data_IF_273929639824
#
_entry.id   IF_273929639824
#
_cell.length_a   1.000
_cell.length_b   1.000
_cell.length_c   1.000
_cell.angle_alpha   90.00
_cell.angle_beta   90.00
_cell.angle_gamma   90.00
#
_symmetry.space_group_name_H-M   'P 1'
#
loop_
_entity.id
_entity.type
_entity.pdbx_description
1 polymer ?
#
# COMPACT_ATOMS: atom_id res chain seq x y z
N UNK A 1 28.82 -11.52 -8.68
CA UNK A 1 28.92 -9.87 -8.45
C UNK A 1 27.56 -9.07 -8.74
N UNK A 2 27.23 -9.48 -9.99
CA UNK A 2 25.94 -8.87 -10.73
C UNK A 2 24.83 -8.85 -9.63
N UNK A 3 24.49 -9.91 -8.50
CA UNK A 3 23.16 -10.20 -8.05
C UNK A 3 23.53 -9.47 -6.62
N UNK A 4 24.60 -8.95 -6.25
CA UNK A 4 25.09 -8.20 -4.89
C UNK A 4 24.83 -6.50 -5.40
N UNK A 5 25.19 -6.48 -6.68
CA UNK A 5 24.26 -4.98 -6.97
C UNK A 5 22.79 -4.73 -6.97
N UNK A 6 22.41 -5.84 -7.65
CA UNK A 6 21.22 -5.43 -7.99
C UNK A 6 20.78 -5.31 -6.38
N UNK A 7 20.64 -5.97 -5.60
CA UNK A 7 20.48 -6.07 -4.30
C UNK A 7 20.60 -4.16 -3.25
N UNK A 8 22.07 -3.86 -3.81
CA UNK A 8 21.74 -2.69 -3.50
C UNK A 8 21.18 -1.26 -3.96
N UNK A 9 20.80 -1.74 -5.02
CA UNK A 9 19.67 -0.97 -5.60
C UNK A 9 18.57 -0.86 -5.52
N UNK A 10 17.85 -2.36 -4.94
CA UNK A 10 16.90 -2.66 -4.30
C UNK A 10 16.68 -1.80 -2.84
N UNK A 11 17.56 -1.86 -2.67
CA UNK A 11 17.76 -1.66 -0.95
C UNK A 11 17.46 0.09 -1.40
N UNK A 12 18.31 0.79 -1.89
CA UNK A 12 17.92 2.30 -2.18
C UNK A 12 16.26 2.57 -2.57
N UNK A 13 15.97 1.92 -3.56
CA UNK A 13 14.84 2.29 -3.97
C UNK A 13 13.95 1.88 -2.58
N UNK A 14 14.08 1.09 -1.57
CA UNK A 14 12.97 0.60 -0.37
C UNK A 14 12.88 1.97 0.47
N UNK A 15 14.31 2.24 0.58
CA UNK A 15 14.70 3.30 1.43
C UNK A 15 13.95 4.63 0.84
N UNK A 16 14.35 4.95 -0.05
CA UNK A 16 13.89 5.81 -0.99
C UNK A 16 12.15 6.11 -0.68
N UNK A 17 11.84 5.27 -0.89
CA UNK A 17 9.85 4.90 -1.13
C UNK A 17 9.51 4.75 0.41
N UNK A 18 10.24 4.59 1.40
CA UNK A 18 9.58 4.79 2.79
C UNK A 18 10.04 6.32 3.23
N UNK A 19 11.14 6.70 2.82
CA UNK A 19 11.61 8.26 3.13
C UNK A 19 10.15 9.28 2.52
N UNK A 20 9.92 8.77 1.29
CA UNK A 20 8.46 9.35 0.67
C UNK A 20 7.62 9.30 1.30
N UNK A 21 6.88 8.20 1.95
CA UNK A 21 5.93 8.23 3.00
C UNK A 21 6.07 8.62 4.46
N UNK A 22 7.21 8.45 4.62
CA UNK A 22 7.27 9.81 6.31
C UNK A 22 7.40 11.01 5.98
N UNK A 23 7.84 11.28 5.03
CA UNK A 23 7.55 12.93 4.73
C UNK A 23 6.24 13.23 4.83
N UNK A 24 5.08 12.07 3.99
CA UNK A 24 3.47 12.65 3.72
C UNK A 24 2.90 12.35 5.35
N UNK A 25 3.86 11.39 6.41
CA UNK A 25 3.14 11.19 7.34
C UNK A 25 3.22 11.94 8.65
N UNK A 26 4.64 12.58 8.16
CA UNK A 26 5.37 13.53 9.28
C UNK A 26 4.45 15.09 8.79
N UNK A 27 4.14 15.42 7.38
CA UNK A 27 3.21 16.85 6.98
C UNK A 27 1.82 16.19 7.79
N UNK A 28 1.25 15.24 7.98
CA UNK A 28 0.54 14.69 8.82
C UNK A 28 0.16 15.86 10.35
N UNK A 29 1.33 16.19 10.75
CA UNK A 29 1.59 17.24 11.65
C UNK A 29 1.48 18.41 11.46
N UNK A 30 1.72 18.87 10.21
CA UNK A 30 1.82 20.53 10.41
C UNK A 30 1.11 20.69 9.47
N UNK A 31 0.06 20.19 8.98
CA UNK A 31 -1.07 20.31 7.72
C UNK A 31 -2.48 19.81 7.88
N UNK A 32 -3.35 20.83 8.70
CA UNK A 32 -4.59 20.71 8.67
C UNK A 32 -5.45 20.76 7.64
N UNK A 33 -6.44 19.92 6.76
CA UNK A 33 -6.85 20.36 5.96
C UNK A 33 -8.92 20.91 5.93
N UNK A 34 -9.55 21.49 5.54
CA UNK A 34 -10.65 21.96 5.90
C UNK A 34 -11.32 21.02 6.19
N UNK A 35 -11.50 19.42 5.60
CA UNK A 35 -12.16 18.60 5.86
C UNK A 35 -11.89 17.41 7.09
N UNK A 36 -12.89 16.69 7.52
CA UNK A 36 -12.23 15.22 8.59
C UNK A 36 -12.01 14.34 7.54
N UNK A 37 -11.57 13.25 7.99
CA UNK A 37 -11.49 12.14 7.16
C UNK A 37 -12.81 11.72 7.30
N UNK A 38 -13.58 11.54 8.42
CA UNK A 38 -15.33 11.20 7.96
C UNK A 38 -15.81 11.81 6.94
N UNK A 39 -15.97 13.48 6.93
CA UNK A 39 -16.24 13.86 5.94
C UNK A 39 -16.26 13.46 4.81
N UNK A 40 -14.73 13.76 4.25
CA UNK A 40 -13.95 12.90 3.33
C UNK A 40 -14.98 11.62 2.89
N UNK A 41 -15.05 10.65 3.79
CA UNK A 41 -15.53 9.22 2.93
C UNK A 41 -17.22 9.56 2.89
N UNK A 42 -17.51 10.14 3.74
CA UNK A 42 -18.85 10.78 3.05
C UNK A 42 -19.08 11.05 1.77
N UNK A 43 -18.32 12.64 1.68
CA UNK A 43 -18.25 13.27 0.59
C UNK A 43 -18.22 12.13 -0.84
N UNK A 44 -17.00 11.84 -0.64
CA UNK A 44 -16.86 10.20 -1.66
C UNK A 44 -17.43 9.57 -2.11
N UNK A 45 -18.43 9.11 -1.12
CA UNK A 45 -19.00 7.95 -0.79
C UNK A 45 -20.86 7.98 -1.49
N UNK A 46 -21.19 9.55 -1.09
CA UNK A 46 -22.77 9.80 -1.44
C UNK A 46 -23.34 8.84 -2.49
N UNK A 47 -22.86 9.24 -3.88
CA UNK A 47 -23.40 7.91 -4.88
C UNK A 47 -23.54 7.09 -4.60
N UNK A 48 -23.10 6.52 -3.49
CA UNK A 48 -22.70 4.55 -3.37
C UNK A 48 -23.65 4.59 -2.15
N UNK A 49 -24.69 4.48 -2.37
CA UNK A 49 -25.68 4.12 -2.11
C UNK A 49 -25.12 2.18 -1.06
N UNK A 50 -25.35 2.13 0.03
CA UNK A 50 -25.31 1.59 1.00
C UNK A 50 -23.70 0.97 1.44
N UNK A 51 -23.00 2.39 1.53
CA UNK A 51 -21.39 2.48 2.18
C UNK A 51 -21.83 2.83 3.38
N UNK A 52 -21.43 1.90 4.66
CA UNK A 52 -21.43 2.32 5.79
C UNK A 52 -20.31 2.26 6.65
N UNK A 53 -19.87 3.69 6.83
CA UNK A 53 -18.71 3.95 7.55
C UNK A 53 -18.75 3.68 9.24
N UNK A 54 -17.61 3.40 10.13
CA UNK A 54 -17.52 2.66 11.27
C UNK A 54 -16.46 2.93 12.01
N UNK A 55 -16.39 4.05 13.00
CA UNK A 55 -14.98 4.07 13.75
C UNK A 55 -15.00 3.20 14.22
N UNK A 56 -13.64 2.37 14.75
CA UNK A 56 -13.04 1.72 15.56
C UNK A 56 -12.32 1.98 16.49
N UNK A 57 -12.41 1.33 17.40
CA UNK A 57 -10.64 1.16 19.06
C UNK A 57 -9.74 0.16 17.82
N UNK A 58 -9.50 -0.47 16.84
CA UNK A 58 -8.66 -1.69 16.44
C UNK A 58 -7.76 -0.06 16.04
N UNK A 59 -6.27 -0.61 15.80
CA UNK A 59 -5.29 0.03 15.47
C UNK A 59 -5.23 0.40 13.99
N UNK A 60 -6.04 -0.51 13.66
CA UNK A 60 -6.12 -0.10 11.74
C UNK A 60 -7.13 0.29 11.01
N UNK A 61 -7.11 1.27 9.97
CA UNK A 61 -8.07 1.08 9.22
C UNK A 61 -8.75 0.13 8.00
N UNK A 62 -9.40 -0.04 7.61
CA UNK A 62 -10.37 -1.62 6.64
C UNK A 62 -11.68 -0.92 5.82
N UNK A 63 -11.14 -2.10 4.76
CA UNK A 63 -12.51 -2.02 4.09
C UNK A 63 -12.98 -3.47 3.72
N UNK A 64 -14.66 -3.35 4.36
CA UNK A 64 -14.97 -5.03 4.09
C UNK A 64 -15.70 -4.53 2.96
N UNK A 65 -15.24 -5.14 1.44
CA UNK A 65 -16.14 -4.92 0.94
C UNK A 65 -17.57 -5.85 0.41
N UNK A 66 -17.58 -6.95 0.83
CA UNK A 66 -18.85 -7.84 1.37
C UNK A 66 -20.04 -7.10 2.01
N UNK A 67 -19.72 -6.28 3.48
CA UNK A 67 -20.06 -5.49 3.81
C UNK A 67 -20.65 -4.41 3.12
N UNK A 68 -19.84 -3.71 2.67
CA UNK A 68 -19.41 -2.26 2.16
C UNK A 68 -19.21 -1.55 3.50
N UNK A 69 -18.42 -1.93 4.26
CA UNK A 69 -17.94 -1.44 5.21
C UNK A 69 -16.46 -0.69 5.60
N UNK A 70 -16.44 0.16 5.46
CA UNK A 70 -15.11 1.20 5.87
C UNK A 70 -15.43 1.77 7.51
N UNK A 71 -13.79 1.16 7.88
CA UNK A 71 -13.62 1.58 9.38
C UNK A 71 -12.70 2.16 9.33
N UNK A 72 -12.78 2.84 10.28
CA UNK A 72 -11.38 4.18 10.18
C UNK A 72 -11.44 3.72 11.79
N UNK A 73 -9.87 4.07 12.30
CA UNK A 73 -9.83 4.00 13.51
C UNK A 73 -9.98 5.64 14.43
N UNK A 74 -10.20 5.63 15.82
CA UNK A 74 -10.78 6.69 16.61
C UNK A 74 -9.41 7.98 16.25
N UNK A 75 -8.31 7.50 15.83
CA UNK A 75 -7.55 8.96 15.67
C UNK A 75 -7.25 9.50 13.82
N UNK A 76 -8.13 8.63 13.34
CA UNK A 76 -8.45 8.46 11.72
C UNK A 76 -9.65 9.37 11.80
N UNK A 77 -10.75 8.57 11.91
CA UNK A 77 -11.90 9.44 12.01
C UNK A 77 -12.74 10.59 12.44
N UNK A 78 -11.80 11.40 13.31
CA UNK A 78 -12.18 12.66 13.27
C UNK A 78 -11.11 13.73 12.78
N UNK A 79 -10.21 13.66 12.42
CA UNK A 79 -9.09 13.78 11.96
C UNK A 79 -8.87 14.92 10.75
N UNK A 80 -8.75 15.90 10.63
CA UNK A 80 -8.12 17.02 10.05
C UNK A 80 -6.97 16.91 8.96
N UNK A 81 -5.76 16.19 9.45
CA UNK A 81 -4.59 16.18 9.16
C UNK A 81 -4.65 14.90 7.58
N UNK A 82 -3.73 15.80 7.09
CA UNK A 82 -3.19 15.19 5.64
C UNK A 82 -3.38 13.64 5.58
N UNK A 83 -2.42 12.87 6.11
CA UNK A 83 -2.33 11.57 6.07
C UNK A 83 -3.98 10.35 6.88
N UNK A 84 -4.30 10.82 7.20
CA UNK A 84 -6.23 10.37 7.66
C UNK A 84 -6.72 10.48 6.51
N UNK A 85 -6.55 12.03 6.19
CA UNK A 85 -7.87 12.28 4.77
C UNK A 85 -6.88 11.50 3.64
N UNK A 86 -5.96 11.43 3.49
CA UNK A 86 -4.93 10.65 2.27
C UNK A 86 -5.86 9.03 2.23
N UNK A 87 -6.04 8.60 3.59
CA UNK A 87 -6.37 7.24 4.19
C UNK A 87 -7.47 7.11 3.73
N UNK A 88 -8.65 8.17 4.03
CA UNK A 88 -10.52 8.15 4.07
C UNK A 88 -10.56 8.19 2.39
N UNK A 89 -9.77 8.97 1.36
CA UNK A 89 -9.86 8.93 -0.08
C UNK A 89 -9.50 7.98 -0.59
N UNK A 90 -8.33 6.73 -0.23
CA UNK A 90 -8.38 5.40 -0.85
C UNK A 90 -8.93 4.69 -0.11
N UNK A 91 -9.53 3.89 0.78
CA UNK A 91 -10.50 3.66 1.36
C UNK A 91 -11.91 3.78 0.51
N UNK A 92 -12.37 5.01 0.72
CA UNK A 92 -13.41 5.67 -0.49
C UNK A 92 -13.47 5.17 -1.96
N UNK A 93 -11.94 5.02 -2.54
CA UNK A 93 -11.82 5.12 -3.56
C UNK A 93 -11.96 3.52 -4.09
N UNK A 94 -11.55 2.71 -3.00
CA UNK A 94 -11.73 1.16 -3.18
C UNK A 94 -13.40 0.89 -3.44
N UNK A 95 -14.44 1.61 -2.72
CA UNK A 95 -15.51 1.00 -3.14
C UNK A 95 -16.40 0.98 -3.90
N UNK A 96 -15.68 2.24 -5.04
CA UNK A 96 -16.13 2.27 -6.41
C UNK A 96 -15.59 1.02 -7.68
N UNK A 97 -14.71 0.53 -6.88
CA UNK A 97 -14.32 -0.53 -7.67
C UNK A 97 -14.93 -2.44 -7.26
N UNK A 98 -15.84 -2.70 -8.78
CA UNK A 98 -16.32 -3.56 -8.27
C UNK A 98 -15.73 -4.95 -8.77
N UNK A 99 -14.48 -5.57 -8.00
CA UNK A 99 -13.61 -6.57 -8.50
C UNK A 99 -13.75 -7.91 -7.53
N UNK A 100 -14.03 -8.62 -8.14
CA UNK A 100 -13.90 -10.13 -7.49
C UNK A 100 -12.97 -10.35 -6.65
N UNK A 101 -11.93 -10.28 -7.16
CA UNK A 101 -10.50 -10.18 -6.22
C UNK A 101 -9.99 -9.35 -4.97
N UNK A 102 -10.68 -8.25 -5.05
CA UNK A 102 -10.77 -7.51 -3.78
C UNK A 102 -11.66 -8.00 -2.83
N UNK A 103 -12.30 -8.93 -2.81
CA UNK A 103 -13.42 -9.58 -1.88
C UNK A 103 -12.38 -10.77 -1.33
N UNK A 104 -11.42 -11.13 -2.20
CA UNK A 104 -10.28 -12.09 -1.55
C UNK A 104 -9.42 -11.39 -0.26
N UNK A 105 -8.75 -10.41 -1.07
CA UNK A 105 -7.86 -9.52 -0.36
C UNK A 105 -8.58 -8.83 0.75
N UNK A 106 -9.81 -8.64 0.81
CA UNK A 106 -10.72 -8.37 2.23
C UNK A 106 -11.15 -9.41 3.40
N UNK A 107 -10.47 -10.79 2.81
CA UNK A 107 -10.56 -11.70 4.09
C UNK A 107 -9.22 -11.31 4.81
N UNK A 108 -8.24 -10.79 3.84
CA UNK A 108 -6.76 -10.87 4.61
C UNK A 108 -6.81 -10.18 5.70
N UNK A 109 -7.55 -9.03 5.79
CA UNK A 109 -7.90 -7.57 6.02
C UNK A 109 -5.82 -6.84 6.73
N UNK A 110 -5.73 -6.71 5.60
CA UNK A 110 -4.06 -6.28 5.53
C UNK A 110 -4.45 -4.61 5.63
N UNK A 111 -3.95 -4.28 6.69
CA UNK A 111 -3.47 -2.68 6.50
C UNK A 111 -2.36 -2.34 5.38
N UNK A 112 -2.33 -0.82 5.55
CA UNK A 112 -1.66 -0.30 4.09
C UNK A 112 0.11 -0.43 5.27
N UNK A 113 -0.07 -0.64 6.71
CA UNK A 113 1.14 -0.53 7.66
C UNK A 113 1.78 -1.82 7.72
N UNK A 114 0.89 -3.22 7.37
CA UNK A 114 1.64 -4.41 6.72
C UNK A 114 2.60 -4.59 5.66
N UNK A 115 1.99 -3.37 4.45
CA UNK A 115 2.04 -3.88 2.87
C UNK A 115 3.73 -2.61 3.27
N UNK A 116 4.03 -2.04 3.67
CA UNK A 116 5.57 -1.42 3.93
C UNK A 116 6.44 -2.29 4.85
N UNK A 117 5.67 -2.69 5.64
CA UNK A 117 6.93 -3.55 6.19
C UNK A 117 7.53 -4.79 5.59
N UNK A 118 6.36 -4.97 4.71
CA UNK A 118 6.36 -6.84 3.59
C UNK A 118 7.73 -6.60 2.66
N UNK A 119 8.58 -5.32 1.82
CA UNK A 119 9.62 -5.12 0.95
C UNK A 119 10.25 -5.05 1.97
N UNK A 120 10.53 -4.76 3.45
CA UNK A 120 12.14 -4.49 4.24
C UNK A 120 12.05 -5.90 4.77
N UNK A 121 10.72 -7.04 5.40
CA UNK A 121 11.32 -8.53 5.15
C UNK A 121 12.03 -9.11 4.42
N UNK A 122 11.35 -8.48 2.92
CA UNK A 122 11.71 -9.91 2.09
C UNK A 122 13.31 -9.38 1.58
N UNK A 123 13.62 -7.96 1.69
CA UNK A 123 14.88 -7.93 1.49
C UNK A 123 16.06 -8.09 2.78
N UNK A 124 15.59 -8.11 4.19
CA UNK A 124 16.40 -9.29 4.74
C UNK A 124 16.42 -10.47 4.98
N UNK A 125 15.13 -10.78 4.28
CA UNK A 125 15.29 -12.51 3.93
C UNK A 125 16.26 -12.62 2.94
N UNK A 126 16.49 -11.81 1.86
CA UNK A 126 17.31 -12.23 0.96
C UNK A 126 18.86 -11.89 0.77
N UNK A 127 18.95 -10.81 2.25
CA UNK A 127 20.45 -10.55 2.56
C UNK A 127 21.01 -12.25 3.49
N UNK A 128 20.38 -12.84 4.11
CA UNK A 128 20.54 -13.99 4.81
C UNK A 128 21.24 -15.25 3.85
N UNK A 129 20.47 -15.60 2.66
CA UNK A 129 20.54 -16.12 1.22
C UNK A 129 21.95 -16.68 0.94
N UNK A 130 22.26 -17.70 1.53
CA UNK A 130 23.63 -18.08 1.61
C UNK A 130 23.84 -19.34 0.60
N UNK A 131 22.72 -20.30 0.83
CA UNK A 131 22.29 -21.94 -0.04
C UNK A 131 21.77 -21.79 -1.65
N UNK A 132 21.57 -22.55 -2.04
CA UNK A 132 20.88 -22.99 -3.01
C UNK A 132 19.21 -23.28 -2.62
N UNK A 133 19.25 -23.96 -1.46
CA UNK A 133 18.10 -24.43 -1.00
C UNK A 133 17.58 -23.23 -0.15
N UNK A 134 18.03 -22.06 0.75
CA UNK A 134 17.76 -20.82 0.92
C UNK A 134 16.83 -19.98 0.21
N UNK A 135 17.64 -19.47 -1.57
CA UNK A 135 17.20 -19.37 -2.43
C UNK A 135 15.99 -19.60 -3.01
N UNK A 136 16.01 -21.10 -3.24
CA UNK A 136 14.82 -21.72 -3.48
C UNK A 136 13.48 -20.88 -2.86
N UNK A 137 13.96 -21.09 -1.38
CA UNK A 137 12.57 -20.45 -0.49
C UNK A 137 12.49 -18.88 -0.62
N UNK A 138 13.58 -18.52 -0.34
CA UNK A 138 13.29 -16.99 -0.97
C UNK A 138 12.56 -16.58 -2.28
N UNK A 139 12.50 -17.33 -3.19
CA UNK A 139 12.44 -17.25 -4.55
C UNK A 139 10.69 -17.22 -4.30
N UNK A 140 10.40 -18.51 -3.60
CA UNK A 140 8.98 -18.58 -3.67
C UNK A 140 8.33 -17.86 -2.67
N UNK A 141 8.72 -17.30 -1.67
CA UNK A 141 8.20 -16.31 -1.34
C UNK A 141 8.20 -15.01 -1.95
N UNK A 142 9.09 -14.41 -2.30
CA UNK A 142 9.16 -13.02 -3.26
C UNK A 142 8.14 -12.99 -4.30
N UNK A 143 8.20 -14.53 -5.32
CA UNK A 143 7.13 -14.57 -6.02
C UNK A 143 5.81 -14.23 -5.62
N UNK A 144 5.18 -14.51 -4.61
CA UNK A 144 3.80 -14.67 -3.88
C UNK A 144 4.02 -13.20 -3.26
N UNK A 145 5.25 -12.42 -2.83
CA UNK A 145 4.91 -10.84 -2.44
C UNK A 145 4.50 -10.05 -3.94
N UNK A 146 5.24 -10.48 -5.03
CA UNK A 146 5.40 -10.39 -6.18
C UNK A 146 3.92 -9.66 -6.94
N UNK A 147 3.35 -11.57 -6.69
CA UNK A 147 1.69 -11.52 -6.96
C UNK A 147 0.90 -10.26 -6.28
N UNK A 148 1.11 -10.30 -5.22
CA UNK A 148 0.28 -9.50 -4.30
C UNK A 148 0.78 -8.03 -4.03
N UNK A 149 1.99 -7.25 -4.42
CA UNK A 149 2.21 -5.96 -4.68
C UNK A 149 1.85 -5.44 -6.27
N UNK A 150 1.37 -6.38 -6.78
CA UNK A 150 1.08 -5.98 -8.02
C UNK A 150 -0.23 -5.94 -7.92
N UNK A 151 -1.27 -6.63 -7.43
CA UNK A 151 -2.36 -6.73 -7.42
C UNK A 151 -2.91 -4.94 -6.73
N UNK A 152 -1.94 -5.04 -5.50
CA UNK A 152 -1.85 -3.97 -4.56
C UNK A 152 -1.74 -2.50 -5.96
N UNK A 153 -0.80 -2.54 -6.54
CA UNK A 153 -0.67 -1.38 -7.17
C UNK A 153 -1.90 -0.79 -7.85
N UNK A 154 -2.13 -2.22 -8.90
CA UNK A 154 -3.32 -1.96 -10.26
C UNK A 154 -4.67 -1.85 -8.98
N UNK A 155 -4.68 -2.48 -8.08
CA UNK A 155 -6.22 -1.71 -7.31
C UNK A 155 -6.21 -0.20 -6.68
N UNK A 156 -4.54 0.39 -6.24
CA UNK A 156 -4.22 1.91 -5.51
C UNK A 156 -4.74 2.41 -7.51
N UNK A 157 -4.33 1.87 -8.23
CA UNK A 157 -4.41 2.69 -9.39
C UNK A 157 -5.32 3.37 -9.86
N UNK A 158 -6.08 2.13 -10.13
CA UNK A 158 -7.61 1.91 -10.77
C UNK A 158 -8.56 2.84 -9.71
N UNK A 159 -8.19 2.47 -8.44
CA UNK A 159 -9.04 3.29 -7.10
C UNK A 159 -9.37 4.56 -7.29
N UNK A 160 -7.71 4.86 -7.75
CA UNK A 160 -7.68 6.49 -7.59
C UNK A 160 -7.67 7.19 -9.11
N UNK A 161 -7.64 6.56 -9.77
CA UNK A 161 -8.06 7.16 -11.40
C UNK A 161 -9.69 6.80 -11.41
N UNK A 162 -10.19 6.02 -11.10
CA UNK A 162 -12.04 6.10 -11.21
C UNK A 162 -12.11 7.10 -9.99
N UNK A 163 -11.70 8.08 -9.36
CA UNK A 163 -12.37 9.04 -8.25
C UNK A 163 -12.87 10.45 -9.68
N UNK A 164 -13.79 10.29 -9.53
CA UNK A 164 -14.19 12.03 -10.56
C UNK A 164 -14.11 13.23 -10.13
N UNK A 165 -13.93 13.26 -8.75
CA UNK A 165 -13.45 14.00 -8.15
C UNK A 165 -12.54 14.13 -6.93
N UNK A 166 -11.07 14.00 -7.74
CA UNK A 166 -10.08 14.41 -7.16
C UNK A 166 -9.84 15.20 -6.08
N UNK A 167 -9.79 15.16 -4.83
CA UNK A 167 -9.72 16.23 -3.84
C UNK A 167 -8.22 17.12 -4.14
N UNK A 168 -8.17 18.33 -5.22
CA UNK A 168 -7.48 19.17 -5.35
C UNK A 168 -6.19 19.12 -4.05
N UNK A 169 -6.43 19.33 -2.99
CA UNK A 169 -5.32 19.36 -2.16
C UNK A 169 -4.38 18.20 -1.61
N UNK A 170 -4.78 16.86 -2.11
CA UNK A 170 -4.70 15.52 -1.80
C UNK A 170 -3.86 15.04 -3.38
N UNK A 171 -4.25 15.44 -4.48
CA UNK A 171 -3.49 15.01 -5.80
C UNK A 171 -2.44 14.76 -5.69
N UNK A 172 -1.48 15.89 -5.12
CA UNK A 172 0.21 15.31 -5.05
C UNK A 172 0.61 14.27 -4.09
N UNK A 173 -0.22 13.94 -3.21
CA UNK A 173 -0.11 12.87 -2.48
C UNK A 173 -0.42 11.61 -2.79
N UNK A 174 -1.41 11.47 -3.09
CA UNK A 174 -2.31 10.48 -4.02
C UNK A 174 -1.30 9.85 -4.89
N UNK A 175 -0.95 10.79 -5.76
CA UNK A 175 -0.06 10.49 -6.76
C UNK A 175 1.46 10.06 -5.85
N UNK A 176 2.33 10.62 -5.31
CA UNK A 176 3.26 10.04 -4.23
C UNK A 176 3.39 9.21 -3.71
N UNK A 177 1.57 8.66 -3.45
CA UNK A 177 1.61 6.95 -2.81
C UNK A 177 1.32 5.70 -3.98
N UNK A 178 0.77 6.51 -4.93
CA UNK A 178 0.80 5.66 -6.17
C UNK A 178 2.24 4.95 -6.83
N UNK A 179 2.94 6.06 -6.51
CA UNK A 179 4.75 6.09 -7.43
C UNK A 179 5.38 4.87 -6.18
N UNK A 180 4.73 5.19 -4.92
CA UNK A 180 5.62 4.26 -3.73
C UNK A 180 5.30 2.84 -3.71
N UNK A 181 4.16 3.02 -4.28
CA UNK A 181 3.62 1.54 -4.27
C UNK A 181 3.87 0.47 -5.84
N UNK A 182 4.15 1.53 -6.72
CA UNK A 182 5.23 0.86 -7.86
C UNK A 182 6.31 0.49 -7.72
N UNK A 183 6.80 1.94 -7.26
CA UNK A 183 8.15 1.42 -6.03
C UNK A 183 8.98 0.20 -5.35
N UNK A 184 7.78 0.14 -4.55
CA UNK A 184 7.95 -1.36 -3.83
C UNK A 184 7.77 -2.27 -4.75
N UNK A 185 7.06 -2.25 -5.48
CA UNK A 185 6.37 -3.50 -6.56
C UNK A 185 7.88 -4.03 -7.20
N UNK A 186 8.43 -2.80 -7.92
CA UNK A 186 9.61 -2.90 -9.05
C UNK A 186 11.29 -3.23 -7.98
N UNK A 187 10.80 -2.91 -7.10
CA UNK A 187 11.95 -3.85 -5.87
C UNK A 187 11.45 -5.12 -5.40
N UNK A 188 10.68 -5.55 -5.34
CA UNK A 188 10.57 -7.29 -5.15
C UNK A 188 10.78 -7.59 -6.45
N UNK A 189 10.21 -6.96 -7.59
CA UNK A 189 10.87 -7.82 -8.76
C UNK A 189 12.14 -7.75 -9.27
N UNK A 190 13.32 -7.16 -8.82
CA UNK A 190 14.08 -6.64 -8.90
C UNK A 190 14.96 -7.71 -7.74
N UNK A 191 14.51 -7.88 -6.69
CA UNK A 191 15.03 -8.99 -5.89
C UNK A 191 14.74 -10.19 -6.19
N UNK A 192 13.80 -10.66 -7.00
CA UNK A 192 13.27 -11.74 -7.38
C UNK A 192 14.36 -12.09 -8.92
N UNK A 193 14.39 -10.99 -9.39
CA UNK A 193 15.57 -11.34 -10.59
C UNK A 193 17.14 -11.93 -9.80
N UNK A 194 17.25 -11.11 -8.94
CA UNK A 194 18.83 -11.06 -8.10
C UNK A 194 18.66 -12.36 -7.53
N UNK A 195 18.03 -12.86 -6.50
CA UNK A 195 17.70 -14.58 -6.06
C UNK A 195 17.89 -15.68 -7.26
N UNK A 196 16.57 -15.57 -8.58
CA UNK A 196 16.60 -16.27 -9.72
C UNK A 196 18.32 -16.28 -10.27
N UNK A 197 19.07 -15.44 -10.00
CA UNK A 197 20.86 -15.43 -10.91
C UNK A 197 21.41 -16.28 -9.41
N UNK A 198 21.00 -15.96 -8.93
CA UNK A 198 21.89 -17.26 -7.46
C UNK A 198 21.45 -18.73 -7.61
N UNK A 199 20.31 -18.94 -7.80
CA UNK A 199 20.17 -20.31 -8.15
C UNK A 199 20.64 -20.67 -9.49
N UNK A 200 20.95 -19.97 -10.45
CA UNK A 200 21.52 -20.25 -11.51
C UNK A 200 22.97 -20.00 -11.78
N UNK A 201 23.66 -19.78 -10.49
CA UNK A 201 25.25 -20.25 -10.32
C UNK A 201 25.97 -18.32 -10.88
N UNK A 202 25.00 -17.20 -11.07
CA UNK A 202 25.70 -16.00 -11.31
C UNK A 202 25.75 -15.29 -10.07
#
# INVERSE_FOLDING_TARGET
MISKIIIIITALIIIYSYVRLAIIYLSFKKKELSTSAYERVIALTKENNGIHLVETKSTFNSYNIRRKIIKLNSSTYNSKGLFPNLIATIFSSYSLINNNFLNILSKFNFSLRYLTIIPLLALIVSSIVTTPADAKIALIILIIFLIYLYYLYDLNYQAISNLKDKPKELINDLNNYIMCSKLFFFAILLETLAISLILLGF
#
